data_IF_153033083206
#
_entry.id   IF_153033083206
#
_cell.length_a   1.000
_cell.length_b   1.000
_cell.length_c   1.000
_cell.angle_alpha   90.00
_cell.angle_beta   90.00
_cell.angle_gamma   90.00
#
_symmetry.space_group_name_H-M   'P 1'
#
loop_
_entity.id
_entity.type
_entity.pdbx_description
1 polymer ?
#
# COMPACT_ATOMS: atom_id res chain seq x y z
N UNK A 1 -3.08 -3.87 -9.14
CA UNK A 1 -3.35 -4.85 -7.82
C UNK A 1 -4.93 -5.98 -8.02
N UNK A 2 -5.93 -5.79 -8.94
CA UNK A 2 -6.78 -6.80 -9.26
C UNK A 2 -5.59 -7.85 -10.24
N UNK A 3 -5.56 -7.64 -11.24
CA UNK A 3 -4.38 -8.52 -11.96
C UNK A 3 -3.52 -9.53 -10.88
N UNK A 4 -2.76 -8.65 -10.16
CA UNK A 4 -1.77 -9.28 -9.13
C UNK A 4 -2.90 -10.27 -8.40
N UNK A 5 -3.86 -10.01 -7.84
CA UNK A 5 -4.78 -11.25 -7.25
C UNK A 5 -5.29 -12.12 -7.80
N UNK A 6 -4.87 -11.76 -9.36
CA UNK A 6 -5.35 -13.42 -10.41
C UNK A 6 -4.49 -14.13 -10.65
N UNK A 7 -3.61 -13.70 -9.92
CA UNK A 7 -2.31 -14.43 -10.14
C UNK A 7 -1.62 -14.02 -11.67
N UNK A 8 -1.68 -12.92 -12.47
CA UNK A 8 -1.38 -12.03 -13.55
C UNK A 8 -0.24 -11.02 -13.44
N UNK A 9 0.12 -10.94 -12.37
CA UNK A 9 1.05 -9.86 -11.52
C UNK A 9 1.78 -9.82 -10.71
N UNK A 10 3.05 -9.64 -10.55
CA UNK A 10 3.05 -9.99 -9.03
C UNK A 10 2.64 -8.90 -7.97
N UNK A 11 2.31 -9.57 -6.94
CA UNK A 11 1.76 -9.03 -6.01
C UNK A 11 2.40 -7.77 -4.89
N UNK A 12 3.80 -7.77 -4.88
CA UNK A 12 4.67 -7.01 -4.23
C UNK A 12 4.61 -5.76 -5.30
N UNK A 13 4.96 -5.92 -6.37
CA UNK A 13 5.07 -4.82 -7.35
C UNK A 13 4.04 -3.63 -7.65
N UNK A 14 2.92 -4.59 -7.71
CA UNK A 14 1.40 -4.32 -7.84
C UNK A 14 0.94 -2.96 -6.42
N UNK A 15 1.75 -3.91 -5.41
CA UNK A 15 1.56 -2.93 -4.19
C UNK A 15 2.39 -1.45 -4.03
N UNK A 16 3.23 -2.21 -4.02
CA UNK A 16 4.35 -0.75 -4.14
C UNK A 16 3.61 0.26 -5.75
N UNK A 17 3.21 0.23 -6.81
CA UNK A 17 2.99 0.50 -7.97
C UNK A 17 1.19 1.61 -7.48
N UNK A 18 0.64 0.87 -6.28
CA UNK A 18 -0.35 1.36 -5.79
C UNK A 18 0.08 2.55 -5.01
N UNK A 19 0.69 1.92 -3.83
CA UNK A 19 1.34 3.31 -3.01
C UNK A 19 2.32 5.02 -3.82
N UNK A 20 2.90 4.35 -4.92
CA UNK A 20 3.82 5.55 -5.91
C UNK A 20 2.26 6.00 -6.56
N UNK A 21 1.68 5.41 -6.94
CA UNK A 21 0.29 6.00 -8.06
C UNK A 21 -0.18 7.28 -6.89
N UNK A 22 -0.46 6.96 -5.91
CA UNK A 22 -1.00 8.00 -4.81
C UNK A 22 -0.44 9.24 -4.64
N UNK A 23 1.51 8.91 -3.85
CA UNK A 23 2.29 10.20 -3.96
C UNK A 23 2.07 11.17 -5.25
N UNK A 24 2.21 10.25 -6.32
CA UNK A 24 2.78 11.08 -7.78
C UNK A 24 1.31 12.01 -7.19
N UNK A 25 0.04 11.39 -7.45
CA UNK A 25 -1.48 12.12 -7.75
C UNK A 25 -1.12 13.35 -6.84
N UNK A 26 -0.49 13.85 -5.97
CA UNK A 26 -0.26 14.89 -5.29
C UNK A 26 -0.43 15.68 -5.72
N UNK A 27 0.98 15.75 -6.90
CA UNK A 27 1.88 16.38 -7.55
C UNK A 27 2.69 17.66 -6.74
N UNK A 28 2.89 16.76 -5.34
CA UNK A 28 4.02 17.82 -4.97
C UNK A 28 5.77 17.30 -5.15
N UNK A 29 6.31 18.08 -5.52
CA UNK A 29 7.63 17.61 -5.71
C UNK A 29 8.40 17.28 -5.18
N UNK A 30 8.09 17.62 -3.78
CA UNK A 30 9.12 16.85 -1.80
C UNK A 30 8.50 15.69 -2.08
N UNK A 31 7.76 14.50 -2.16
CA UNK A 31 7.14 13.34 -2.38
C UNK A 31 8.29 12.62 -3.73
N UNK A 32 8.78 13.15 -4.48
CA UNK A 32 9.51 12.51 -5.28
C UNK A 32 10.82 12.06 -4.40
N UNK A 33 11.73 12.40 -3.60
CA UNK A 33 12.52 11.78 -2.73
C UNK A 33 11.85 10.86 -2.00
N UNK A 34 10.82 11.10 -1.46
CA UNK A 34 9.82 9.89 -0.13
C UNK A 34 9.81 8.94 -0.81
N UNK A 35 9.67 8.71 -2.38
CA UNK A 35 8.78 7.96 -2.57
C UNK A 35 9.97 6.54 -3.05
N UNK A 36 11.15 7.08 -2.86
CA UNK A 36 12.70 6.11 -2.85
C UNK A 36 12.59 5.40 -1.93
N UNK A 37 12.23 6.23 -0.82
CA UNK A 37 12.03 5.96 0.28
C UNK A 37 11.36 4.84 0.99
N UNK A 38 9.73 5.08 0.44
CA UNK A 38 8.56 4.63 0.60
C UNK A 38 8.43 3.19 -0.59
N UNK A 39 9.04 3.01 -1.43
CA UNK A 39 9.35 2.12 -2.04
C UNK A 39 10.37 1.06 -1.24
N UNK A 40 11.35 1.50 -0.91
CA UNK A 40 12.44 0.45 -0.10
C UNK A 40 11.51 -0.26 1.10
N UNK A 41 11.36 0.51 1.58
CA UNK A 41 10.40 0.27 2.98
C UNK A 41 9.57 -0.48 2.98
N UNK A 42 8.40 -0.25 1.82
CA UNK A 42 7.40 -1.26 1.30
C UNK A 42 7.86 -2.62 0.94
N UNK A 43 9.07 -2.21 0.45
CA UNK A 43 9.84 -4.41 -0.43
C UNK A 43 10.10 -4.69 0.66
N UNK A 44 10.57 -4.05 1.75
CA UNK A 44 11.28 -4.80 2.97
C UNK A 44 10.19 -5.36 3.97
N UNK A 45 8.90 -4.32 4.58
CA UNK A 45 8.07 -4.79 4.96
C UNK A 45 7.06 -6.01 4.41
N UNK A 46 6.51 -5.81 3.34
CA UNK A 46 5.95 -7.06 2.71
C UNK A 46 6.53 -8.05 2.06
N UNK A 47 7.77 -7.94 1.93
CA UNK A 47 8.60 -9.75 1.83
C UNK A 47 8.76 -10.46 3.07
N UNK A 48 8.88 -9.26 4.36
CA UNK A 48 8.88 -9.93 5.71
C UNK A 48 7.57 -10.56 5.89
N UNK A 49 6.42 -9.44 5.72
CA UNK A 49 4.71 -9.93 5.89
C UNK A 49 4.65 -11.26 5.00
N UNK A 50 4.83 -11.71 3.79
CA UNK A 50 4.77 -12.32 3.09
C UNK A 50 5.18 -13.96 3.31
N UNK A 51 6.52 -14.08 3.79
CA UNK A 51 6.99 -15.09 4.42
C UNK A 51 6.49 -15.38 5.81
N UNK A 52 5.90 -14.27 6.91
CA UNK A 52 5.15 -15.14 7.68
C UNK A 52 3.99 -15.93 7.52
N UNK A 53 2.93 -14.98 7.12
CA UNK A 53 1.28 -15.31 6.57
C UNK A 53 0.74 -15.76 5.56
N UNK A 54 1.58 -15.91 4.03
CA UNK A 54 1.33 -15.93 3.12
C UNK A 54 0.58 -14.93 2.76
N UNK A 55 0.28 -13.75 3.04
CA UNK A 55 -1.21 -12.88 3.10
C UNK A 55 -0.36 -11.69 2.13
N UNK A 56 -0.96 -11.73 1.16
CA UNK A 56 -0.90 -10.63 0.06
C UNK A 56 -1.54 -9.60 0.54
N UNK A 57 -1.06 -7.77 0.18
CA UNK A 57 -1.76 -7.11 0.71
C UNK A 57 -3.41 -7.47 0.51
N UNK A 58 -4.72 -6.98 1.24
CA UNK A 58 -5.86 -6.55 1.34
C UNK A 58 -6.57 -5.83 0.22
N UNK A 59 -7.04 -6.47 -0.97
CA UNK A 59 -7.43 -5.73 -1.71
C UNK A 59 -8.43 -4.68 -1.50
N UNK A 60 -9.58 -4.88 -0.52
CA UNK A 60 -10.48 -4.34 -0.16
C UNK A 60 -10.12 -3.29 0.29
N UNK A 61 -9.70 -3.20 1.93
CA UNK A 61 -8.21 -1.94 1.69
C UNK A 61 -7.87 -1.13 1.06
N UNK A 62 -7.28 -1.48 0.18
CA UNK A 62 -6.37 -0.32 -0.85
C UNK A 62 -7.79 -0.05 -1.73
N UNK A 63 -9.20 -0.83 -1.86
CA UNK A 63 -10.37 -0.05 -2.40
C UNK A 63 -10.69 0.75 -2.01
N UNK A 64 -10.80 0.56 -0.98
CA UNK A 64 -11.52 1.91 0.59
C UNK A 64 -10.55 3.27 0.25
N UNK A 65 -9.49 2.83 0.39
CA UNK A 65 -8.45 4.30 -0.26
C UNK A 65 -8.73 4.96 -1.25
N UNK A 66 -9.24 3.90 -2.43
CA UNK A 66 -8.58 4.25 -4.38
C UNK A 66 -10.30 5.01 -4.09
N UNK A 67 -11.18 4.65 -3.52
CA UNK A 67 -12.98 5.37 -3.25
C UNK A 67 -12.75 7.02 -2.75
N UNK A 68 -12.03 6.58 -1.54
CA UNK A 68 -11.90 7.43 -0.72
C UNK A 68 -11.26 9.21 -1.60
N UNK A 69 -10.10 8.35 -1.55
CA UNK A 69 -9.75 9.75 -2.77
C UNK A 69 -10.12 9.98 -4.01
N UNK A 70 -10.57 9.21 -4.96
CA UNK A 70 -11.59 9.40 -5.88
C UNK A 70 -13.03 10.38 -5.59
N UNK A 71 -13.40 10.02 -4.02
CA UNK A 71 -14.33 11.17 -3.82
C UNK A 71 -14.38 12.07 -3.48
N UNK A 72 -12.75 12.87 -3.05
CA UNK A 72 -12.20 13.75 -2.73
C UNK A 72 -12.62 13.98 -1.11
N UNK A 73 -12.68 12.90 -0.49
CA UNK A 73 -12.42 12.50 0.81
C UNK A 73 -11.33 12.54 1.42
N UNK A 74 -10.52 13.23 1.99
CA UNK A 74 -9.77 13.17 2.59
C UNK A 74 -8.94 12.55 4.07
N UNK A 75 -10.33 12.62 4.71
CA UNK A 75 -10.15 12.23 6.10
C UNK A 75 -10.81 10.46 5.96
N UNK A 76 -11.58 10.30 5.40
CA UNK A 76 -12.23 8.52 4.80
C UNK A 76 -10.26 8.23 3.97
N UNK A 77 -9.91 8.93 3.04
CA UNK A 77 -8.11 8.30 2.67
C UNK A 77 -7.53 8.23 3.45
N UNK A 78 -7.30 9.02 4.25
CA UNK A 78 -6.07 9.14 5.75
C UNK A 78 -6.36 7.46 6.80
N UNK A 79 -7.85 7.55 7.10
CA UNK A 79 -8.58 6.80 8.11
C UNK A 79 -8.13 5.10 7.51
N UNK A 80 -8.66 4.64 6.02
CA UNK A 80 -8.51 3.92 5.38
C UNK A 80 -6.83 3.38 5.12
N UNK A 81 -6.05 4.28 4.60
CA UNK A 81 -4.44 4.06 4.62
C UNK A 81 -4.23 3.61 6.21
N UNK A 82 -4.58 4.35 7.31
CA UNK A 82 -4.26 3.96 8.72
C UNK A 82 -4.28 2.37 8.85
N UNK A 83 -5.38 1.75 8.67
CA UNK A 83 -5.90 0.65 8.83
C UNK A 83 -4.92 -0.35 8.02
N UNK A 84 -4.47 0.15 6.70
CA UNK A 84 -3.29 -0.94 6.14
C UNK A 84 -1.70 -0.63 7.01
N UNK A 85 -1.59 0.63 7.74
CA UNK A 85 -0.43 0.85 8.44
C UNK A 85 -0.33 -0.13 9.53
N UNK A 86 -1.50 0.24 10.27
CA UNK A 86 -1.57 -0.28 11.57
C UNK A 86 -1.91 -2.14 11.07
N UNK A 87 -2.47 -2.77 10.55
CA UNK A 87 -2.15 -4.41 10.66
C UNK A 87 -0.69 -4.76 9.88
N UNK A 88 -0.32 -4.18 9.06
CA UNK A 88 1.34 -4.28 8.95
C UNK A 88 2.19 -3.98 9.96
N UNK A 89 2.10 -3.06 10.80
CA UNK A 89 2.86 -3.03 11.93
C UNK A 89 2.41 -4.43 13.26
N UNK A 90 1.16 -4.78 13.19
CA UNK A 90 0.72 -5.52 14.05
C UNK A 90 1.39 -7.08 13.69
N UNK A 91 0.90 -6.96 11.93
CA UNK A 91 1.65 -8.50 11.53
C UNK A 91 3.69 -8.48 11.76
N UNK A 92 4.18 -7.53 11.78
CA UNK A 92 6.42 -7.31 12.18
C UNK A 92 6.21 -7.90 13.72
N UNK A 93 5.23 -6.73 14.47
CA UNK A 93 5.21 -7.52 16.28
C UNK A 93 4.89 -8.19 16.66
N UNK A 94 4.46 -9.64 15.91
CA UNK A 94 4.20 -10.61 16.32
C UNK A 94 4.87 -11.74 15.51
N UNK A 95 6.31 -10.95 14.94
CA UNK A 95 6.77 -11.88 14.69
C UNK A 95 8.18 -12.06 15.44
#
# INVERSE_FOLDING_TARGET
MKAAAEGEDDPLSADIAFHVAILNATKNPFYRDLHELVNTALRISIRFTNRIKGRTASIPSHEDVADAILARDAVAAQTAMQVIIVDVLELIRAA
#
